data_IF_132935656960
#
_entry.id   IF_132935656960
#
_cell.length_a   1.000
_cell.length_b   1.000
_cell.length_c   1.000
_cell.angle_alpha   90.00
_cell.angle_beta   90.00
_cell.angle_gamma   90.00
#
_symmetry.space_group_name_H-M   'P 1'
#
loop_
_entity.id
_entity.type
_entity.pdbx_description
1 polymer ?
#
# COMPACT_ATOMS: atom_id res chain seq x y z
N UNK A 1 -3.16 4.74 18.36
CA UNK A 1 -3.91 5.15 17.36
C UNK A 1 -3.86 3.67 15.96
N UNK A 2 -4.93 3.56 15.57
CA UNK A 2 -5.22 2.28 14.86
C UNK A 2 -6.73 2.50 13.55
N UNK A 3 -5.90 1.72 12.51
CA UNK A 3 -7.21 1.92 11.22
C UNK A 3 -7.79 0.84 10.82
N UNK A 4 -8.30 0.50 10.13
CA UNK A 4 -8.86 -0.40 9.52
C UNK A 4 -7.87 -1.13 8.06
N UNK A 5 -8.11 -2.13 7.73
CA UNK A 5 -7.89 -2.78 6.27
C UNK A 5 -8.93 -2.47 5.19
N UNK A 6 -8.96 -1.94 4.25
CA UNK A 6 -10.31 -1.14 3.58
C UNK A 6 -10.17 -2.37 2.32
N UNK A 7 -9.08 -2.34 1.94
CA UNK A 7 -8.60 -3.48 0.59
C UNK A 7 -7.80 -3.52 0.67
N UNK A 8 -7.38 -5.50 0.33
CA UNK A 8 -6.50 -6.29 -0.05
C UNK A 8 -6.22 -6.51 -1.31
N UNK A 9 -5.00 -6.23 -2.14
CA UNK A 9 -5.37 -6.41 -3.79
C UNK A 9 -4.04 -7.07 -4.53
N UNK A 10 -4.31 -7.94 -5.10
CA UNK A 10 -3.28 -7.96 -5.70
C UNK A 10 -3.35 -8.07 -7.55
N UNK A 11 -2.18 -8.75 -8.26
CA UNK A 11 -2.31 -8.33 -9.85
C UNK A 11 -0.95 -9.23 -10.14
N UNK A 12 -1.43 -10.80 -11.37
CA UNK A 12 -0.20 -11.51 -11.72
C UNK A 12 0.74 -10.39 -12.48
N UNK A 13 1.12 -9.35 -12.17
CA UNK A 13 2.18 -8.32 -12.54
C UNK A 13 1.37 -6.38 -13.25
N UNK A 14 2.11 -5.59 -12.69
CA UNK A 14 1.54 -4.49 -12.80
C UNK A 14 -0.01 -3.65 -12.24
N UNK A 15 0.15 -2.64 -12.34
CA UNK A 15 -0.92 -2.32 -11.99
C UNK A 15 -2.53 -2.16 -13.36
N UNK A 16 -3.59 -1.89 -12.73
CA UNK A 16 -3.82 -2.20 -11.27
C UNK A 16 -4.01 -3.62 -10.86
N UNK A 17 -4.04 -2.56 -9.17
CA UNK A 17 -4.27 -4.63 -8.36
C UNK A 17 -5.91 -4.54 -8.29
N UNK A 18 -6.22 -6.14 -7.90
CA UNK A 18 -7.26 -6.14 -8.22
C UNK A 18 -7.90 -6.85 -6.63
N UNK A 19 -9.19 -6.25 -6.01
CA UNK A 19 -9.45 -7.00 -4.59
C UNK A 19 -9.60 -8.58 -4.27
N UNK A 20 -8.51 -8.79 -3.24
CA UNK A 20 -9.48 -10.20 -3.07
C UNK A 20 -9.76 -10.77 -1.64
N UNK A 21 -10.46 -11.65 -1.62
CA UNK A 21 -11.32 -11.10 0.03
C UNK A 21 -10.23 -11.63 1.01
N UNK A 22 -9.12 -12.47 0.74
CA UNK A 22 -7.89 -12.93 2.09
C UNK A 22 -6.51 -13.20 1.23
N UNK A 23 -5.74 -12.89 2.01
CA UNK A 23 -4.49 -13.48 1.24
C UNK A 23 -3.46 -14.01 2.59
N UNK A 24 -2.31 -14.87 1.93
CA UNK A 24 -1.71 -15.56 3.13
C UNK A 24 -0.26 -14.22 2.56
N UNK A 25 0.15 -13.78 3.69
CA UNK A 25 1.17 -12.67 3.36
C UNK A 25 2.66 -13.82 3.97
N UNK A 26 3.62 -13.81 2.98
CA UNK A 26 4.38 -14.76 3.11
C UNK A 26 5.95 -13.69 3.60
N UNK A 27 7.27 -14.12 3.23
CA UNK A 27 8.31 -13.08 3.34
C UNK A 27 8.35 -12.17 2.19
N UNK A 28 8.24 -12.44 1.31
CA UNK A 28 7.95 -11.57 -0.05
C UNK A 28 6.62 -10.96 -0.62
N UNK A 29 5.81 -10.97 0.30
CA UNK A 29 4.28 -10.30 0.19
C UNK A 29 3.21 -11.49 0.13
N UNK A 30 2.17 -10.92 -0.57
CA UNK A 30 0.87 -11.67 -0.50
C UNK A 30 1.29 -12.62 -1.86
N UNK A 31 1.31 -13.92 -1.51
CA UNK A 31 1.28 -15.44 -2.21
C UNK A 31 1.06 -14.79 -3.90
N UNK A 32 -0.55 -14.53 -4.09
CA UNK A 32 -0.95 -14.64 -5.15
C UNK A 32 -0.51 -13.32 -5.99
N UNK A 33 0.27 -12.20 -5.38
CA UNK A 33 0.67 -11.10 -6.26
C UNK A 33 2.17 -11.58 -6.99
N UNK A 34 2.32 -10.25 -8.38
CA UNK A 34 3.34 -10.74 -9.21
C UNK A 34 3.87 -9.40 -9.23
N UNK A 35 5.00 -9.58 -9.47
CA UNK A 35 6.12 -8.37 -9.60
C UNK A 35 6.47 -8.39 -11.25
N UNK A 36 6.62 -7.67 -11.95
CA UNK A 36 6.70 -7.43 -13.52
C UNK A 36 8.33 -6.95 -13.80
N UNK A 37 8.71 -6.18 -12.41
CA UNK A 37 9.99 -5.76 -12.49
C UNK A 37 10.39 -6.19 -11.57
N UNK A 38 11.66 -6.33 -11.98
CA UNK A 38 12.47 -6.95 -10.55
C UNK A 38 12.84 -5.82 -9.32
N UNK A 39 13.18 -4.22 -9.61
CA UNK A 39 12.80 -3.49 -8.63
C UNK A 39 12.05 -3.12 -7.40
N UNK A 40 10.79 -3.84 -7.86
CA UNK A 40 9.31 -3.93 -7.34
C UNK A 40 8.78 -5.17 -6.53
N UNK A 41 10.17 -5.88 -6.27
CA UNK A 41 10.16 -6.81 -5.28
C UNK A 41 10.98 -6.87 -4.53
N UNK A 42 11.05 -8.09 -3.85
CA UNK A 42 12.45 -8.82 -2.88
C UNK A 42 11.49 -7.74 -1.40
N UNK A 43 12.64 -8.62 -0.22
CA UNK A 43 11.94 -8.40 0.94
C UNK A 43 11.93 -7.67 1.90
N UNK A 44 12.30 -6.30 0.90
CA UNK A 44 12.19 -4.85 1.74
C UNK A 44 11.13 -4.03 1.18
N UNK A 45 10.29 -5.17 -0.14
CA UNK A 45 9.39 -4.11 -0.75
C UNK A 45 8.35 -5.12 -0.52
N UNK A 46 8.09 -6.36 -0.02
CA UNK A 46 7.38 -7.11 0.44
C UNK A 46 5.71 -7.02 -0.07
N UNK A 47 5.63 -6.01 0.77
CA UNK A 47 3.95 -5.19 1.02
C UNK A 47 4.17 -3.77 0.45
N UNK A 48 3.14 -3.37 -0.41
CA UNK A 48 2.89 -1.42 -0.73
C UNK A 48 1.70 -1.82 -0.04
N UNK A 49 1.75 -0.36 0.81
CA UNK A 49 0.52 -0.03 2.06
C UNK A 49 -0.04 1.60 1.39
N UNK A 50 -1.15 2.05 1.30
CA UNK A 50 -1.69 3.05 0.81
C UNK A 50 -2.49 3.27 1.70
N UNK A 51 -2.89 4.94 1.70
CA UNK A 51 -4.69 5.53 2.54
C UNK A 51 -5.58 5.76 2.00
N UNK A 52 -6.35 4.89 1.92
CA UNK A 52 -8.10 5.64 1.36
C UNK A 52 -7.99 6.70 1.64
N UNK A 53 -7.95 7.48 2.47
CA UNK A 53 -8.42 8.91 2.54
C UNK A 53 -7.20 9.80 1.99
N UNK A 54 -6.22 9.32 1.78
CA UNK A 54 -5.06 9.82 0.76
C UNK A 54 -5.39 9.24 -0.62
N UNK A 55 -5.94 8.56 -1.32
CA UNK A 55 -6.71 8.25 -2.49
C UNK A 55 -8.19 8.98 -2.18
N UNK A 56 -8.79 9.16 -1.25
CA UNK A 56 -10.39 10.04 -1.84
C UNK A 56 -10.26 11.41 -1.72
N UNK A 57 -8.82 11.72 -1.20
CA UNK A 57 -8.80 13.50 -1.42
C UNK A 57 -7.78 13.64 -2.94
N UNK A 58 -7.38 12.78 -3.26
CA UNK A 58 -6.51 12.55 -4.99
C UNK A 58 -8.16 12.82 -5.79
N UNK A 59 -8.72 12.00 -5.64
CA UNK A 59 -9.58 11.46 -6.48
C UNK A 59 -10.59 12.40 -6.72
N UNK A 60 -11.02 13.39 -5.23
CA UNK A 60 -11.93 14.22 -5.35
C UNK A 60 -11.11 15.96 -6.11
N UNK A 61 -10.04 16.07 -6.65
CA UNK A 61 -9.50 17.34 -7.54
C UNK A 61 -9.22 16.47 -8.54
N UNK A 62 -10.32 15.42 -8.97
CA UNK A 62 -10.88 15.08 -10.52
C UNK A 62 -9.75 13.71 -10.93
N UNK A 63 -9.13 12.98 -10.41
CA UNK A 63 -8.14 12.04 -10.89
C UNK A 63 -9.37 10.90 -10.91
N UNK A 64 -9.03 9.61 -11.32
CA UNK A 64 -9.42 8.60 -11.16
C UNK A 64 -8.24 7.38 -10.33
N UNK A 65 -8.05 7.91 -9.20
CA UNK A 65 -7.14 6.89 -8.35
C UNK A 65 -8.03 6.24 -7.61
N UNK A 66 -8.01 4.90 -7.72
CA UNK A 66 -9.15 3.89 -6.44
C UNK A 66 -7.87 2.93 -5.86
N UNK A 67 -8.67 2.44 -4.56
CA UNK A 67 -8.22 1.48 -4.08
C UNK A 67 -7.69 0.38 -5.01
N UNK A 68 -6.16 0.00 -4.79
CA UNK A 68 -5.68 -1.00 -5.39
C UNK A 68 -4.90 -0.14 -7.20
N UNK A 69 -5.56 0.79 -7.47
CA UNK A 69 -5.04 1.34 -8.91
C UNK A 69 -3.55 1.61 -8.78
N UNK A 70 -3.26 2.45 -7.97
CA UNK A 70 -1.69 2.79 -7.74
C UNK A 70 -0.58 1.56 -7.12
N UNK A 71 -1.04 0.23 -6.79
CA UNK A 71 -0.28 -1.36 -6.96
C UNK A 71 -0.45 -0.97 -5.59
N UNK A 72 -0.90 -0.51 -4.51
CA UNK A 72 -0.62 -1.33 -3.22
C UNK A 72 -1.60 -2.36 -2.98
N UNK A 73 -1.33 -3.42 -2.12
CA UNK A 73 -1.18 -4.83 -1.54
C UNK A 73 -2.37 -4.24 -0.64
N UNK A 74 -2.25 -3.02 0.34
CA UNK A 74 -3.46 -3.13 1.60
C UNK A 74 -3.51 -1.34 1.71
N UNK A 75 -4.85 -1.40 1.27
CA UNK A 75 -5.39 -0.18 1.34
C UNK A 75 -5.96 0.16 2.72
N UNK A 76 -5.51 1.41 3.67
CA UNK A 76 -5.89 1.45 4.98
C UNK A 76 -6.76 2.64 5.23
N UNK A 77 -8.16 2.49 5.99
CA UNK A 77 -8.99 3.46 6.32
C UNK A 77 -8.40 3.89 8.06
N UNK A 78 -8.90 5.55 8.43
CA UNK A 78 -8.98 5.48 9.64
C UNK A 78 -7.80 5.89 10.16
N UNK A 79 -6.95 5.98 9.16
CA UNK A 79 -5.38 6.32 10.05
C UNK A 79 -4.96 8.07 9.48
N UNK A 80 -4.14 8.25 10.65
CA UNK A 80 -3.32 9.47 10.36
C UNK A 80 -2.07 8.88 9.04
N UNK A 81 -1.75 9.32 8.05
CA UNK A 81 -1.21 8.35 7.06
C UNK A 81 0.40 8.85 7.48
N UNK A 82 0.51 10.20 7.65
CA UNK A 82 1.73 10.89 8.64
C UNK A 82 2.37 9.98 8.91
N UNK A 83 1.56 9.23 10.07
CA UNK A 83 2.31 8.31 11.37
C UNK A 83 3.35 7.04 10.00
N UNK A 84 2.41 6.94 8.64
CA UNK A 84 3.06 4.94 8.67
C UNK A 84 4.07 5.64 7.66
N UNK A 85 5.10 5.92 7.92
CA UNK A 85 6.52 6.16 7.74
C UNK A 85 7.51 5.29 7.93
N UNK A 86 8.98 5.39 7.08
CA UNK A 86 9.98 4.03 7.27
C UNK A 86 10.36 4.09 9.21
N UNK A 87 10.98 2.76 8.79
CA UNK A 87 11.19 2.77 10.79
C UNK A 87 10.09 2.33 11.74
N UNK A 88 8.91 2.50 10.97
CA UNK A 88 8.05 2.06 12.41
C UNK A 88 6.93 1.04 11.81
N UNK A 89 6.62 0.10 12.96
CA UNK A 89 6.21 -1.00 12.78
C UNK A 89 4.59 -1.23 13.24
N UNK A 90 4.03 -1.80 12.33
CA UNK A 90 2.18 -2.63 12.35
C UNK A 90 1.79 -3.47 12.27
N UNK A 91 0.66 -3.76 12.96
CA UNK A 91 0.20 -5.05 12.81
C UNK A 91 -0.83 -4.76 12.26
N UNK A 92 -1.54 -6.17 10.95
CA UNK A 92 -2.42 -6.54 10.06
C UNK A 92 -2.99 -7.30 10.76
N UNK A 93 -4.49 -7.34 11.02
CA UNK A 93 -5.12 -8.44 11.66
C UNK A 93 -3.86 -9.16 12.88
N UNK A 94 -4.43 -10.10 13.12
CA UNK A 94 -4.11 -10.79 14.33
C UNK A 94 -2.62 -11.56 13.67
N UNK A 95 -2.24 -11.73 13.00
CA UNK A 95 -1.22 -12.77 12.67
C UNK A 95 0.03 -11.69 12.53
N UNK A 96 -0.33 -10.65 11.57
CA UNK A 96 0.84 -10.28 10.10
C UNK A 96 1.65 -8.97 11.04
N UNK A 97 2.99 -8.92 11.16
CA UNK A 97 3.72 -7.78 11.69
C UNK A 97 4.54 -7.33 10.75
N UNK A 98 4.46 -6.19 10.48
CA UNK A 98 5.52 -5.67 9.35
C UNK A 98 6.08 -4.18 9.96
N UNK A 99 7.27 -4.06 9.32
CA UNK A 99 8.03 -2.73 9.42
C UNK A 99 8.39 -1.53 7.46
N UNK A 100 7.50 -0.41 7.98
CA UNK A 100 8.06 0.55 6.80
C UNK A 100 9.08 0.73 6.66
N UNK A 101 9.56 0.59 5.03
CA UNK A 101 11.00 0.14 4.89
C UNK A 101 11.56 1.67 4.15
N UNK A 102 10.65 2.24 3.02
CA UNK A 102 10.74 3.53 2.13
C UNK A 102 9.50 3.93 2.04
N UNK A 103 9.45 4.96 1.66
CA UNK A 103 8.65 6.14 0.94
C UNK A 103 8.81 5.53 -0.79
N UNK A 104 7.58 4.91 -1.18
CA UNK A 104 7.48 4.58 -3.28
C UNK A 104 7.72 5.58 -3.82
N UNK A 105 8.72 5.44 -4.68
CA UNK A 105 8.48 6.14 -5.64
C UNK A 105 7.51 5.89 -6.33
N UNK A 106 7.00 7.51 -7.04
CA UNK A 106 6.04 7.23 -8.31
C UNK A 106 6.13 6.54 -9.66
N UNK A 107 5.29 5.92 -9.99
CA UNK A 107 6.36 4.90 -11.07
C UNK A 107 4.70 5.78 -12.67
N UNK A 108 6.13 5.82 -13.34
CA UNK A 108 5.00 6.30 -14.78
C UNK A 108 3.71 5.06 -15.08
N UNK A 109 3.72 4.03 -14.75
CA UNK A 109 2.62 3.15 -14.97
C UNK A 109 1.17 3.74 -14.27
N UNK A 110 1.72 4.61 -13.38
CA UNK A 110 0.17 5.60 -12.99
C UNK A 110 0.07 6.67 -13.22
N UNK A 111 0.04 6.77 -14.40
CA UNK A 111 0.23 8.40 -14.89
C UNK A 111 -1.62 7.85 -15.43
N UNK A 112 -2.06 6.98 -15.56
CA UNK A 112 -3.30 6.68 -16.48
C UNK A 112 -4.70 7.02 -15.28
N UNK A 113 -4.18 7.19 -13.64
CA UNK A 113 -4.81 7.59 -12.56
C UNK A 113 -5.25 9.01 -12.77
N UNK A 114 -4.45 9.77 -13.32
CA UNK A 114 -4.15 11.10 -12.88
C UNK A 114 -4.61 11.86 -14.56
N UNK A 115 -5.28 13.17 -14.02
CA UNK A 115 -6.06 13.79 -15.31
C UNK A 115 -4.90 14.00 -16.61
N UNK A 116 -3.67 14.87 -15.40
CA UNK A 116 -2.81 15.62 -16.70
C UNK A 116 -1.61 14.51 -16.56
N UNK A 117 -2.01 13.15 -16.21
CA UNK A 117 -0.74 12.19 -16.22
C UNK A 117 -0.05 12.27 -15.23
N UNK A 118 0.36 13.35 -14.36
CA UNK A 118 1.28 13.44 -13.46
C UNK A 118 1.15 12.96 -11.85
N UNK A 119 1.98 11.95 -12.17
CA UNK A 119 2.50 10.75 -10.79
C UNK A 119 2.93 11.58 -9.29
N UNK A 120 3.69 12.85 -9.82
CA UNK A 120 4.08 13.58 -8.87
C UNK A 120 3.16 13.78 -7.61
N UNK A 121 1.92 13.49 -7.50
CA UNK A 121 1.12 13.63 -6.71
C UNK A 121 1.11 12.60 -5.12
N UNK A 122 1.85 11.84 -5.48
CA UNK A 122 2.25 10.71 -5.04
C UNK A 122 3.33 10.37 -4.38
N UNK A 123 4.26 11.55 -5.13
CA UNK A 123 5.84 11.71 -4.23
C UNK A 123 5.67 12.54 -2.98
N UNK A 124 6.51 11.38 -2.14
CA UNK A 124 6.54 12.17 -0.39
C UNK A 124 7.58 13.53 -0.53
N UNK A 125 8.24 14.31 -1.42
CA UNK A 125 9.13 14.87 -0.91
C UNK A 125 8.40 16.47 -1.68
N UNK A 126 7.18 15.72 -2.62
CA UNK A 126 6.54 16.88 -3.05
C UNK A 126 5.43 17.01 -2.49
N UNK A 127 4.44 16.19 -2.37
CA UNK A 127 3.66 16.39 -1.47
C UNK A 127 3.61 14.76 -0.23
N UNK A 128 4.15 15.69 1.13
CA UNK A 128 4.44 15.06 1.97
C UNK A 128 2.79 14.34 2.90
N UNK A 129 2.65 13.32 3.02
CA UNK A 129 1.73 12.87 3.61
C UNK A 129 0.81 12.23 2.38
N UNK A 130 0.97 11.91 1.05
CA UNK A 130 0.33 11.50 0.25
C UNK A 130 1.08 10.39 -0.41
N UNK A 131 2.36 9.80 -0.06
CA UNK A 131 3.26 8.48 -0.67
C UNK A 131 2.42 6.98 -0.20
N UNK A 132 2.05 6.22 -1.11
CA UNK A 132 2.39 4.64 -0.78
C UNK A 132 3.64 5.17 -0.15
N UNK A 133 4.16 3.32 0.71
CA UNK A 133 4.94 3.07 1.35
C UNK A 133 5.40 1.42 0.83
N UNK A 134 6.59 0.90 1.18
CA UNK A 134 6.58 -0.37 1.05
C UNK A 134 7.29 -0.84 2.61
N UNK A 135 6.60 -2.00 2.82
CA UNK A 135 7.07 -2.97 4.27
C UNK A 135 7.68 -3.98 4.18
N UNK A 136 8.43 -4.22 4.91
CA UNK A 136 8.44 -6.01 4.86
C UNK A 136 7.93 -6.30 6.22
N UNK A 137 8.18 -7.95 6.01
CA UNK A 137 7.46 -8.76 6.64
C UNK A 137 7.73 -9.66 7.64
N UNK A 138 8.02 -9.13 9.19
CA UNK A 138 8.05 -9.57 9.93
C UNK A 138 7.62 -10.76 10.83
N UNK A 139 6.20 -11.40 10.63
CA UNK A 139 5.26 -12.47 10.86
C UNK A 139 4.93 -12.26 9.97
N UNK A 140 4.74 -13.17 9.17
CA UNK A 140 3.37 -13.94 8.32
C UNK A 140 2.34 -14.29 8.86
N UNK A 141 0.91 -14.21 7.64
CA UNK A 141 -0.11 -14.94 8.27
C UNK A 141 -1.30 -14.60 7.20
N UNK A 142 -2.51 -14.63 7.61
CA UNK A 142 -3.15 -14.10 6.45
C UNK A 142 -3.97 -12.99 6.71
N UNK A 143 -4.26 -12.14 6.20
CA UNK A 143 -4.72 -10.75 5.65
C UNK A 143 -6.06 -10.61 5.15
N UNK A 144 -7.32 -9.62 5.58
CA UNK A 144 -8.46 -9.73 4.50
C UNK A 144 -9.05 -8.39 5.11
N UNK A 145 -10.01 -7.68 4.49
CA UNK A 145 -10.27 -6.21 4.81
C UNK A 145 -11.33 -6.64 6.07
N UNK A 146 -10.89 -5.62 6.70
CA UNK A 146 -11.66 -5.55 7.88
C UNK A 146 -11.17 -5.75 9.11
N UNK A 147 -9.54 -6.06 8.65
CA UNK A 147 -8.52 -6.29 9.90
C UNK A 147 -7.88 -5.08 10.31
N UNK A 148 -7.58 -4.86 11.76
CA UNK A 148 -7.13 -3.78 12.55
C UNK A 148 -5.70 -3.70 12.13
N UNK A 149 -5.96 -2.07 11.54
CA UNK A 149 -4.25 -2.13 11.13
C UNK A 149 -3.57 -0.80 12.52
N UNK A 150 -2.81 -1.61 13.10
CA UNK A 150 -2.48 -1.08 14.57
C UNK A 150 -0.79 -0.60 14.61
N UNK A 151 -0.14 0.23 15.48
CA UNK A 151 1.16 0.41 15.54
C UNK A 151 1.76 -0.74 16.52
N UNK A 152 2.71 -0.86 16.05
CA UNK A 152 3.61 -2.10 16.88
C UNK A 152 4.33 -1.30 18.33
N UNK A 153 4.27 -2.08 18.97
CA UNK A 153 5.89 -1.34 19.77
C UNK A 153 5.75 0.12 20.22
#
# INVERSE_FOLDING_TARGET
MSGVVHQVSVSAGGVPKLPIESGYVGPLGLLDDGHTESFHGGADKALCLFSLEVIEAIASEGHTLAPGTAGENVTVRGMDWTEVIPGTRWLIGDEVEVEVTHFTTPCYKNSRWFADGDVSRINEQLYPGRSRVYARVLTEGVIRPGDRFARAG
#
